data_IF_002268684675
#
_entry.id   IF_002268684675
#
_cell.length_a   1.000
_cell.length_b   1.000
_cell.length_c   1.000
_cell.angle_alpha   90.00
_cell.angle_beta   90.00
_cell.angle_gamma   90.00
#
_symmetry.space_group_name_H-M   'P 1'
#
loop_
_entity.id
_entity.type
_entity.pdbx_description
1 polymer ?
#
# COMPACT_ATOMS: atom_id res chain seq x y z
N UNK A 1 -2.59 -14.53 -14.43
CA UNK A 1 -3.26 -13.54 -14.05
C UNK A 1 -3.16 -12.57 -14.11
N UNK A 2 -3.84 -10.93 -14.63
CA UNK A 2 -4.20 -9.73 -14.58
C UNK A 2 -3.53 -8.81 -14.30
N UNK A 3 -2.88 -9.34 -12.90
CA UNK A 3 -1.76 -8.92 -11.94
C UNK A 3 -0.34 -8.34 -12.73
N UNK A 4 -0.28 -9.04 -14.26
CA UNK A 4 1.37 -8.96 -14.80
C UNK A 4 1.69 -7.15 -15.21
N UNK A 5 0.71 -6.23 -15.26
CA UNK A 5 0.99 -5.18 -15.52
C UNK A 5 0.47 -4.20 -14.97
N UNK A 6 2.08 -3.60 -14.16
CA UNK A 6 2.28 -2.33 -12.74
C UNK A 6 0.91 -1.61 -12.24
N UNK A 7 0.18 -1.22 -13.49
CA UNK A 7 -1.00 -0.30 -13.56
C UNK A 7 -1.94 -0.75 -12.73
N UNK A 8 -2.28 -2.25 -13.25
CA UNK A 8 -3.15 -3.01 -12.92
C UNK A 8 -3.09 -3.35 -11.19
N UNK A 9 -1.48 -3.75 -10.86
CA UNK A 9 -1.21 -4.15 -9.37
C UNK A 9 -1.25 -2.55 -8.56
N UNK A 10 -1.07 -1.58 -9.06
CA UNK A 10 -0.87 -0.10 -8.17
C UNK A 10 -2.54 0.16 -8.09
N UNK A 11 -3.42 -0.45 -9.02
CA UNK A 11 -4.76 -0.01 -8.94
C UNK A 11 -4.98 -1.15 -7.47
N UNK A 12 -4.37 -2.24 -7.53
CA UNK A 12 -5.64 -3.12 -6.64
C UNK A 12 -4.82 -2.86 -5.48
N UNK A 13 -3.74 -2.51 -5.20
CA UNK A 13 -3.29 -1.99 -4.13
C UNK A 13 -3.40 -1.33 -3.42
N UNK A 14 -3.71 -0.13 -4.11
CA UNK A 14 -5.03 0.88 -3.42
C UNK A 14 -6.37 0.79 -3.00
N UNK A 15 -7.08 0.16 -3.89
CA UNK A 15 -8.34 -0.72 -3.67
C UNK A 15 -8.36 -1.59 -2.19
N UNK A 16 -7.02 -2.44 -2.28
CA UNK A 16 -6.44 -3.34 -0.72
C UNK A 16 -6.69 -2.21 0.57
N UNK A 17 -6.13 -1.24 0.49
CA UNK A 17 -5.92 -0.29 1.66
C UNK A 17 -7.11 0.68 1.87
N UNK A 18 -8.28 1.51 0.75
CA UNK A 18 -9.40 1.84 1.06
C UNK A 18 -10.25 0.63 1.09
N UNK A 19 -10.21 -0.19 0.86
CA UNK A 19 -10.71 -1.54 1.91
C UNK A 19 -11.15 -1.44 3.19
N UNK A 20 -9.82 -2.11 3.54
CA UNK A 20 -9.84 -1.50 4.90
C UNK A 20 -10.20 -0.08 5.76
N UNK A 21 -9.57 0.87 5.23
CA UNK A 21 -9.98 1.73 5.84
C UNK A 21 -11.97 2.59 5.45
N UNK A 22 -12.44 1.57 4.62
CA UNK A 22 -13.73 1.81 4.65
C UNK A 22 -14.13 1.59 6.08
N UNK A 23 -13.90 1.05 6.74
CA UNK A 23 -14.57 0.30 7.99
C UNK A 23 -14.81 1.54 9.08
N UNK A 24 -13.60 2.32 9.07
CA UNK A 24 -13.98 3.82 9.60
C UNK A 24 -14.53 4.53 9.73
N UNK A 25 -15.90 4.97 8.61
CA UNK A 25 -16.76 6.09 8.05
C UNK A 25 -16.44 7.36 8.28
N UNK A 26 -15.30 7.43 7.80
CA UNK A 26 -14.64 8.91 7.65
C UNK A 26 -14.15 8.94 5.98
N UNK A 27 -15.31 9.41 5.21
CA UNK A 27 -15.04 9.35 3.65
C UNK A 27 -14.38 11.04 3.43
N UNK A 28 -14.43 12.10 4.07
CA UNK A 28 -13.13 12.87 3.82
C UNK A 28 -12.12 12.45 3.95
N UNK A 29 -11.51 11.93 5.21
CA UNK A 29 -10.66 10.99 5.34
C UNK A 29 -10.34 10.22 4.16
N UNK A 30 -10.50 9.24 3.72
CA UNK A 30 -10.19 8.51 2.98
C UNK A 30 -10.69 9.08 1.91
N UNK A 31 -10.84 9.56 1.08
CA UNK A 31 -10.58 10.56 0.11
C UNK A 31 -9.61 11.53 -0.06
N UNK A 32 -8.99 12.04 1.52
CA UNK A 32 -8.00 12.54 0.88
C UNK A 32 -6.40 11.50 0.91
N UNK A 33 -6.34 10.67 1.43
CA UNK A 33 -5.59 9.60 1.66
C UNK A 33 -5.32 8.79 0.14
N UNK A 34 -6.73 8.60 -0.49
CA UNK A 34 -6.72 8.29 -1.84
C UNK A 34 -6.43 9.72 -3.14
N UNK A 35 -6.35 10.74 -2.80
CA UNK A 35 -5.96 11.66 -3.42
C UNK A 35 -4.26 12.03 -3.23
N UNK A 36 -3.59 11.88 -1.91
CA UNK A 36 -2.36 11.76 -2.43
C UNK A 36 -1.74 10.25 -2.76
N UNK A 37 -2.44 9.25 -2.78
CA UNK A 37 -1.70 8.09 -3.37
C UNK A 37 -1.94 8.02 -4.80
N UNK A 38 -2.68 8.51 -5.46
CA UNK A 38 -3.07 9.12 -7.02
C UNK A 38 -2.19 9.91 -7.71
N UNK A 39 -1.52 10.92 -6.60
CA UNK A 39 -1.13 12.00 -6.58
C UNK A 39 0.74 11.06 -7.02
N UNK A 40 0.85 10.50 -6.15
CA UNK A 40 2.04 9.47 -5.75
C UNK A 40 2.85 8.23 -7.38
N UNK A 41 1.35 8.03 -7.67
CA UNK A 41 1.06 6.75 -8.66
C UNK A 41 2.30 6.75 -9.71
N UNK A 42 2.96 7.73 -10.25
CA UNK A 42 3.95 7.59 -10.97
C UNK A 42 5.44 7.17 -10.55
N UNK A 43 5.19 7.76 -9.43
CA UNK A 43 6.61 7.33 -8.31
C UNK A 43 6.67 5.45 -7.92
N UNK A 44 5.53 5.42 -7.82
CA UNK A 44 4.66 3.74 -7.41
C UNK A 44 4.68 2.82 -8.43
N UNK A 45 4.86 3.49 -9.44
CA UNK A 45 5.15 2.72 -11.06
C UNK A 45 6.86 2.23 -11.54
N UNK A 46 7.56 3.27 -11.08
CA UNK A 46 8.86 3.38 -10.83
C UNK A 46 9.09 2.57 -10.18
N UNK A 47 9.25 2.82 -8.76
CA UNK A 47 9.60 1.52 -7.54
C UNK A 47 9.16 0.44 -7.84
N UNK A 48 7.85 -0.51 -8.32
CA UNK A 48 7.45 -1.74 -8.98
C UNK A 48 8.41 -2.07 -9.88
N UNK A 49 8.59 -1.34 -11.04
CA UNK A 49 10.00 -1.65 -12.19
C UNK A 49 11.17 -1.88 -11.48
N UNK A 50 11.60 -1.12 -10.85
CA UNK A 50 13.21 -1.07 -10.64
C UNK A 50 13.42 -1.98 -9.46
N UNK A 51 13.02 -2.08 -8.42
CA UNK A 51 13.80 -2.60 -6.94
C UNK A 51 13.67 -2.93 -5.98
N UNK A 52 12.21 -3.58 -5.84
CA UNK A 52 11.67 -4.77 -4.70
C UNK A 52 10.72 -5.71 -5.71
N UNK A 53 10.03 -5.64 -6.43
CA UNK A 53 9.01 -6.44 -7.04
C UNK A 53 7.29 -6.40 -6.38
N UNK A 54 6.59 -7.16 -6.39
CA UNK A 54 5.45 -7.23 -5.69
C UNK A 54 5.36 -7.90 -4.53
N UNK A 55 6.39 -9.13 -4.49
CA UNK A 55 6.14 -9.82 -3.53
C UNK A 55 6.26 -9.33 -1.73
N UNK A 56 6.87 -8.73 -1.70
CA UNK A 56 7.03 -8.04 -0.34
C UNK A 56 5.72 -7.39 0.30
N UNK A 57 5.15 -6.59 -0.48
CA UNK A 57 4.32 -5.12 0.20
C UNK A 57 3.37 -6.61 -0.18
N UNK A 58 3.02 -8.17 -0.93
CA UNK A 58 1.97 -8.86 -0.91
C UNK A 58 1.76 -9.61 0.71
N UNK A 59 3.27 -9.88 0.85
CA UNK A 59 3.45 -10.82 2.38
C UNK A 59 2.68 -9.99 3.13
N UNK A 60 3.00 -8.47 3.40
CA UNK A 60 2.73 -7.84 3.98
C UNK A 60 1.43 -7.56 3.97
N UNK A 61 0.66 -6.85 3.30
CA UNK A 61 -0.74 -7.05 3.08
C UNK A 61 -1.81 -8.46 3.50
N UNK A 62 -1.02 -9.54 3.91
CA UNK A 62 -1.26 -10.68 3.88
C UNK A 62 -1.43 -10.94 5.41
N UNK A 63 0.16 -10.43 6.12
CA UNK A 63 0.04 -10.68 7.65
C UNK A 63 -1.13 -9.44 8.16
N UNK A 64 -0.83 -7.93 7.30
CA UNK A 64 -2.04 -7.46 7.92
C UNK A 64 -3.41 -8.08 8.01
N UNK A 65 -4.00 -8.39 6.86
CA UNK A 65 -5.25 -8.84 6.75
C UNK A 65 -5.58 -10.11 7.90
N UNK A 66 -4.45 -10.99 8.04
CA UNK A 66 -4.65 -12.04 9.37
C UNK A 66 -4.94 -11.17 10.62
N UNK A 67 -3.91 -10.49 10.82
CA UNK A 67 -3.58 -9.87 12.34
C UNK A 67 -5.65 -8.99 12.60
N UNK A 68 -5.81 -8.01 11.23
CA UNK A 68 -6.94 -8.05 11.42
C UNK A 68 -8.36 -8.54 11.76
N UNK A 69 -8.00 -10.03 11.33
CA UNK A 69 -8.80 -10.45 10.79
C UNK A 69 -9.26 -11.64 12.55
N UNK A 70 -7.58 -10.88 13.11
CA UNK A 70 -7.82 -12.26 14.69
C UNK A 70 -8.38 -11.00 15.95
N UNK A 71 -8.58 -9.61 15.19
CA UNK A 71 -9.44 -7.78 16.22
C UNK A 71 -7.78 -7.61 16.85
N UNK A 72 -6.61 -7.53 16.48
CA UNK A 72 -5.18 -7.21 16.95
C UNK A 72 -4.79 -5.80 16.65
N UNK A 73 -6.30 -4.81 16.88
CA UNK A 73 -5.89 -3.76 16.31
C UNK A 73 -4.04 -3.16 16.15
N UNK A 74 -3.68 -2.97 17.24
CA UNK A 74 -2.34 -2.77 18.04
C UNK A 74 -1.37 -3.05 16.88
N UNK A 75 -1.19 -4.32 16.60
CA UNK A 75 -0.21 -5.31 15.61
C UNK A 75 -0.50 -4.68 14.23
N UNK A 76 -2.03 -4.23 13.97
CA UNK A 76 -2.47 -4.10 12.89
C UNK A 76 -1.60 -2.68 11.91
N UNK A 77 -1.92 -1.56 13.37
CA UNK A 77 -1.35 -0.65 13.24
C UNK A 77 -0.08 -0.50 13.03
N UNK A 78 0.85 -1.17 14.11
CA UNK A 78 2.24 -1.38 13.86
C UNK A 78 3.09 -2.30 12.33
N UNK A 79 2.21 -3.05 11.95
CA UNK A 79 2.71 -3.24 10.44
C UNK A 79 1.88 -2.60 9.78
N UNK A 80 1.29 -1.41 9.77
CA UNK A 80 0.73 -0.51 9.04
C UNK A 80 1.56 0.72 8.74
N UNK A 81 1.92 0.87 9.77
CA UNK A 81 3.43 1.88 9.84
C UNK A 81 4.82 1.44 9.16
N UNK A 82 4.81 0.45 9.32
CA UNK A 82 6.37 0.10 9.29
C UNK A 82 6.47 -0.30 7.36
N UNK A 83 5.34 -0.74 7.39
CA UNK A 83 5.00 -1.05 5.16
C UNK A 83 4.54 0.71 4.83
N UNK A 84 4.00 2.04 5.89
CA UNK A 84 4.37 3.30 4.87
C UNK A 84 5.89 3.61 4.93
N UNK A 85 6.61 3.05 6.04
CA UNK A 85 7.79 3.76 6.36
C UNK A 85 9.08 2.77 5.32
N UNK A 86 8.44 1.52 5.34
CA UNK A 86 9.33 1.36 4.16
C UNK A 86 8.91 1.31 2.23
N UNK A 87 7.85 1.94 2.49
CA UNK A 87 7.68 2.46 0.68
C UNK A 87 8.00 3.59 0.98
N UNK A 88 7.97 4.48 1.57
CA UNK A 88 8.85 6.26 1.51
C UNK A 88 10.61 5.42 1.56
N UNK A 89 11.16 5.23 2.21
CA UNK A 89 12.46 4.59 1.96
C UNK A 89 12.48 4.37 0.41
N UNK A 90 12.44 3.19 -0.29
CA UNK A 90 12.14 2.85 -1.38
C UNK A 90 11.79 4.11 -2.66
N UNK A 91 11.00 4.64 -2.62
CA UNK A 91 10.36 5.75 -2.93
C UNK A 91 11.49 6.50 -3.20
N UNK A 92 12.18 7.59 -2.24
CA UNK A 92 12.83 8.42 -1.93
C UNK A 92 14.73 7.74 -2.87
N UNK A 93 15.04 6.45 -2.60
CA UNK A 93 15.94 5.82 -3.46
C UNK A 93 15.55 5.43 -4.44
N UNK A 94 14.56 5.70 -5.02
CA UNK A 94 14.09 5.91 -6.55
C UNK A 94 13.98 7.35 -7.07
N UNK A 95 14.16 8.17 -6.04
CA UNK A 95 14.61 9.23 -6.84
C UNK A 95 15.64 9.73 -7.23
N UNK A 96 16.85 9.15 -6.64
CA UNK A 96 18.61 9.41 -6.54
C UNK A 96 19.22 8.81 -8.11
N UNK A 97 18.55 8.11 -8.43
CA UNK A 97 18.68 7.32 -10.06
C UNK A 97 18.30 8.34 -11.12
#
# INVERSE_FOLDING_TARGET
DGASKPSVWSALNLEFHLTLYSAANKPRLIKMIEDLVLGMQRYTRIYISHTLGREQPQKEHYELLETLRRGDAEKAISLLEEHIARTQEVILASQDD
#
